data_IF_627867570942
#
_entry.id   IF_627867570942
#
_cell.length_a   1.000
_cell.length_b   1.000
_cell.length_c   1.000
_cell.angle_alpha   90.00
_cell.angle_beta   90.00
_cell.angle_gamma   90.00
#
_symmetry.space_group_name_H-M   'P 1'
#
loop_
_entity.id
_entity.type
_entity.pdbx_description
1 polymer ?
#
# COMPACT_ATOMS: atom_id res chain seq x y z
N UNK A 1 11.81 -21.41 -29.96
CA UNK A 1 13.19 -21.27 -28.81
C UNK A 1 13.46 -19.99 -28.53
N UNK A 2 13.02 -19.31 -28.79
CA UNK A 2 13.53 -17.86 -29.04
C UNK A 2 12.48 -16.65 -28.03
N UNK A 3 13.17 -15.83 -27.58
CA UNK A 3 12.97 -14.37 -26.93
C UNK A 3 12.99 -14.65 -25.82
N UNK A 4 12.16 -15.62 -24.94
CA UNK A 4 11.36 -15.61 -23.52
C UNK A 4 12.80 -16.05 -22.99
N UNK A 5 13.78 -16.78 -23.28
CA UNK A 5 14.92 -17.51 -23.08
C UNK A 5 16.22 -16.03 -22.58
N UNK A 6 15.62 -15.40 -23.72
CA UNK A 6 17.07 -14.39 -23.95
C UNK A 6 16.54 -13.19 -23.20
N UNK A 7 15.28 -12.90 -22.54
CA UNK A 7 14.47 -12.04 -21.46
C UNK A 7 15.29 -12.63 -19.76
N UNK A 8 15.36 -13.87 -19.85
CA UNK A 8 15.47 -14.68 -18.27
C UNK A 8 17.23 -14.34 -18.32
N UNK A 9 17.82 -14.80 -19.67
CA UNK A 9 19.39 -14.74 -18.97
C UNK A 9 19.88 -13.02 -18.89
N UNK A 10 19.24 -12.35 -19.61
CA UNK A 10 19.64 -11.15 -19.57
C UNK A 10 19.09 -10.06 -17.75
N UNK A 11 17.91 -10.98 -17.36
CA UNK A 11 18.12 -10.03 -15.91
C UNK A 11 18.76 -10.92 -14.85
N UNK A 12 19.27 -11.88 -15.18
CA UNK A 12 20.29 -12.40 -14.32
C UNK A 12 21.44 -12.10 -14.04
N UNK A 13 21.74 -11.87 -15.42
CA UNK A 13 23.60 -10.98 -15.48
C UNK A 13 23.16 -9.53 -14.93
N UNK A 14 22.24 -8.86 -15.26
CA UNK A 14 21.71 -7.20 -14.51
C UNK A 14 21.96 -7.97 -13.11
N UNK A 15 21.02 -8.55 -12.36
CA UNK A 15 21.15 -8.91 -11.23
C UNK A 15 22.43 -8.90 -10.01
N UNK A 16 23.22 -9.72 -10.75
CA UNK A 16 24.49 -10.73 -10.73
C UNK A 16 25.75 -8.95 -10.32
N UNK A 17 25.15 -7.79 -11.31
CA UNK A 17 26.07 -6.71 -11.22
C UNK A 17 25.69 -5.78 -9.79
N UNK A 18 24.64 -6.13 -9.40
CA UNK A 18 23.68 -5.43 -7.70
C UNK A 18 24.49 -5.38 -6.72
N UNK A 19 25.13 -6.83 -6.38
CA UNK A 19 25.69 -7.73 -5.51
C UNK A 19 26.68 -7.03 -5.15
N UNK A 20 27.54 -6.01 -6.00
CA UNK A 20 28.87 -6.09 -6.26
C UNK A 20 29.61 -4.36 -5.37
N UNK A 21 27.97 -4.05 -4.72
CA UNK A 21 28.55 -2.57 -3.97
C UNK A 21 28.79 -2.41 -2.92
N UNK A 22 29.04 -4.15 -2.11
CA UNK A 22 29.68 -3.74 -0.99
C UNK A 22 31.31 -4.77 -0.65
N UNK A 23 32.43 -4.07 -0.41
CA UNK A 23 33.53 -4.59 -0.13
C UNK A 23 33.63 -5.87 0.29
N UNK A 24 33.39 -6.95 -0.20
CA UNK A 24 34.45 -8.55 0.58
C UNK A 24 33.96 -9.46 0.00
N UNK A 25 34.78 -10.68 -0.67
CA UNK A 25 34.62 -11.26 -1.27
C UNK A 25 33.72 -12.99 -0.63
N UNK A 26 32.53 -13.10 -1.12
CA UNK A 26 32.18 -14.50 -1.30
C UNK A 26 31.30 -14.99 -2.15
N UNK A 27 31.83 -15.87 -2.74
CA UNK A 27 31.53 -16.24 -4.00
C UNK A 27 30.01 -17.50 -4.35
N UNK A 28 28.67 -16.59 -5.13
CA UNK A 28 28.19 -17.31 -5.63
C UNK A 28 28.35 -18.31 -6.19
N UNK A 29 28.37 -19.82 -6.47
CA UNK A 29 28.03 -21.03 -6.90
C UNK A 29 26.78 -21.29 -7.85
N UNK A 30 27.05 -21.26 -9.11
CA UNK A 30 26.06 -21.53 -10.44
C UNK A 30 25.35 -22.50 -10.25
N UNK A 31 25.08 -23.35 -8.63
CA UNK A 31 23.99 -24.26 -8.43
C UNK A 31 22.69 -24.15 -7.72
N UNK A 32 22.70 -22.73 -6.98
CA UNK A 32 21.23 -22.68 -6.30
C UNK A 32 20.71 -22.03 -6.72
N UNK A 33 20.76 -21.34 -7.65
CA UNK A 33 19.23 -20.63 -8.54
C UNK A 33 18.77 -21.68 -9.83
N UNK A 34 19.16 -22.04 -9.55
CA UNK A 34 18.47 -23.44 -10.85
C UNK A 34 17.80 -24.58 -10.27
N UNK A 35 17.24 -24.78 -8.99
CA UNK A 35 16.55 -25.94 -8.02
C UNK A 35 15.21 -24.92 -7.99
N UNK A 36 14.83 -24.30 -7.19
CA UNK A 36 13.61 -23.64 -6.91
C UNK A 36 12.54 -23.64 -8.13
N UNK A 37 13.12 -23.03 -9.64
CA UNK A 37 12.03 -22.72 -10.38
C UNK A 37 11.68 -24.54 -11.34
N UNK A 38 12.21 -25.41 -11.29
CA UNK A 38 12.40 -26.82 -11.91
C UNK A 38 10.78 -27.70 -11.10
N UNK A 39 11.07 -27.31 -9.52
CA UNK A 39 10.19 -27.95 -8.64
C UNK A 39 8.70 -27.83 -9.11
N UNK A 40 8.50 -26.69 -9.48
CA UNK A 40 7.10 -26.13 -9.68
C UNK A 40 6.55 -26.18 -10.62
N UNK A 41 7.19 -26.41 -11.86
CA UNK A 41 6.45 -26.55 -13.13
C UNK A 41 5.73 -27.83 -13.11
N UNK A 42 6.63 -29.36 -12.22
CA UNK A 42 5.86 -30.43 -12.44
C UNK A 42 4.72 -30.63 -11.77
N UNK A 43 4.35 -29.88 -11.07
CA UNK A 43 2.78 -30.34 -10.00
C UNK A 43 1.85 -29.67 -10.65
N UNK A 44 2.07 -28.81 -11.50
CA UNK A 44 0.93 -28.00 -12.08
C UNK A 44 0.43 -28.84 -13.88
N UNK A 45 1.15 -29.23 -14.12
CA UNK A 45 1.09 -30.22 -15.46
C UNK A 45 0.36 -31.80 -15.15
N UNK A 46 0.32 -31.87 -13.80
CA UNK A 46 -0.37 -33.26 -14.05
C UNK A 46 -1.75 -33.04 -13.24
N UNK A 47 -2.11 -31.81 -12.71
CA UNK A 47 -3.25 -31.35 -12.34
C UNK A 47 -4.63 -31.13 -13.70
N UNK A 48 -3.67 -30.48 -14.93
CA UNK A 48 -4.60 -29.97 -16.05
C UNK A 48 -5.42 -31.12 -17.32
N UNK A 49 -4.52 -32.79 -16.97
CA UNK A 49 -4.76 -33.40 -18.33
C UNK A 49 -6.07 -34.14 -17.34
N UNK A 50 -6.34 -33.95 -16.38
CA UNK A 50 -7.82 -34.71 -15.95
C UNK A 50 -9.41 -34.83 -16.22
N UNK A 51 -9.40 -33.22 -16.98
CA UNK A 51 -10.59 -32.64 -17.34
C UNK A 51 -11.50 -32.57 -18.31
N UNK A 52 -10.65 -32.91 -19.33
CA UNK A 52 -11.40 -32.88 -20.90
C UNK A 52 -11.91 -34.02 -21.32
N UNK A 53 -12.89 -34.85 -21.08
CA UNK A 53 -13.40 -35.99 -22.13
C UNK A 53 -15.10 -35.92 -22.19
N UNK A 54 -15.46 -35.56 -23.17
CA UNK A 54 -16.31 -35.98 -24.29
C UNK A 54 -18.01 -35.30 -24.12
N UNK A 55 -18.32 -35.36 -25.57
CA UNK A 55 -19.58 -35.39 -26.18
C UNK A 55 -20.04 -33.92 -27.20
N UNK A 56 -19.85 -33.86 -28.33
CA UNK A 56 -19.93 -34.38 -29.75
C UNK A 56 -21.90 -33.90 -29.32
N UNK A 57 -22.52 -33.43 -30.44
CA UNK A 57 -22.76 -33.34 -31.70
C UNK A 57 -23.57 -32.19 -32.86
N UNK A 58 -22.72 -31.19 -33.75
CA UNK A 58 -23.49 -31.48 -35.05
C UNK A 58 -25.16 -30.90 -35.09
N UNK A 59 -25.64 -30.30 -35.97
CA UNK A 59 -25.57 -29.44 -37.38
C UNK A 59 -26.21 -28.51 -37.86
N UNK A 60 -25.93 -27.59 -38.71
CA UNK A 60 -26.83 -26.89 -39.93
C UNK A 60 -27.98 -26.42 -39.60
N UNK A 61 -28.86 -25.05 -40.29
CA UNK A 61 -28.23 -24.58 -41.50
C UNK A 61 -29.20 -23.69 -41.73
N UNK A 62 -28.66 -22.57 -42.80
CA UNK A 62 -28.92 -21.76 -44.12
C UNK A 62 -30.10 -20.79 -43.63
N UNK A 63 -30.19 -19.51 -44.34
CA UNK A 63 -31.64 -18.96 -44.70
C UNK A 63 -31.65 -17.38 -45.00
N UNK A 64 -30.72 -16.87 -46.39
CA UNK A 64 -31.06 -15.28 -46.54
C UNK A 64 -32.30 -15.06 -46.72
N UNK A 65 -32.09 -13.93 -46.48
CA UNK A 65 -32.61 -12.54 -47.61
C UNK A 65 -33.50 -11.17 -46.89
N UNK A 66 -32.69 -10.41 -47.16
CA UNK A 66 -33.58 -8.68 -47.88
C UNK A 66 -34.76 -8.25 -46.96
N UNK A 67 -34.86 -6.92 -47.00
CA UNK A 67 -34.45 -5.87 -47.44
C UNK A 67 -35.19 -4.89 -47.53
N UNK A 68 -35.61 -3.72 -47.60
CA UNK A 68 -36.02 -2.36 -47.71
C UNK A 68 -37.61 -1.97 -46.93
N UNK A 69 -37.30 -0.67 -46.14
CA UNK A 69 -38.65 0.62 -46.05
C UNK A 69 -38.15 1.31 -47.16
N UNK A 70 -38.92 2.63 -47.44
CA UNK A 70 -40.25 2.76 -46.58
C UNK A 70 -41.38 3.44 -47.59
N UNK A 71 -42.05 3.96 -46.76
CA UNK A 71 -42.37 5.69 -47.30
C UNK A 71 -44.45 5.54 -47.09
N UNK A 72 -43.95 7.16 -45.80
CA UNK A 72 -45.23 8.31 -46.07
C UNK A 72 -46.82 8.39 -45.69
N UNK A 73 -46.62 8.86 -44.26
CA UNK A 73 -48.15 9.42 -44.37
C UNK A 73 -48.33 10.38 -42.75
N UNK A 74 -47.99 11.53 -43.69
CA UNK A 74 -48.22 12.53 -42.74
C UNK A 74 -49.35 12.79 -42.49
N UNK A 75 -49.87 13.48 -40.94
CA UNK A 75 -50.86 14.12 -40.58
C UNK A 75 -50.58 15.00 -39.83
N UNK A 76 -50.81 16.42 -39.55
CA UNK A 76 -50.54 17.25 -38.55
C UNK A 76 -52.27 17.71 -38.11
N UNK A 77 -52.19 17.98 -36.45
CA UNK A 77 -52.89 18.31 -35.76
C UNK A 77 -52.05 19.61 -34.96
N UNK A 78 -52.57 20.32 -34.31
CA UNK A 78 -52.40 21.32 -33.74
C UNK A 78 -52.25 21.49 -31.98
N UNK A 79 -51.45 21.81 -31.81
CA UNK A 79 -51.28 21.34 -30.36
C UNK A 79 -52.46 22.38 -29.23
N UNK A 80 -52.56 21.60 -28.42
CA UNK A 80 -53.67 22.13 -26.99
C UNK A 80 -52.39 23.44 -25.79
N UNK A 81 -53.26 24.33 -25.92
CA UNK A 81 -52.92 25.23 -25.13
C UNK A 81 -52.74 25.12 -23.84
N UNK A 82 -51.68 25.32 -23.53
CA UNK A 82 -50.44 25.31 -22.13
C UNK A 82 -51.89 26.30 -21.38
N UNK A 83 -52.19 25.23 -20.36
CA UNK A 83 -53.36 25.98 -19.02
C UNK A 83 -52.09 25.61 -18.02
N UNK A 84 -51.24 27.12 -17.48
CA UNK A 84 -50.66 27.00 -16.02
C UNK A 84 -51.14 26.67 -14.86
N UNK A 85 -50.70 25.05 -14.47
CA UNK A 85 -51.14 24.58 -13.22
C UNK A 85 -50.09 25.01 -12.15
N UNK A 86 -49.99 26.06 -10.89
CA UNK A 86 -49.25 26.15 -10.14
C UNK A 86 -49.17 24.70 -9.45
N UNK A 87 -47.64 24.71 -9.15
CA UNK A 87 -47.53 23.99 -8.28
C UNK A 87 -47.65 24.27 -6.98
N UNK A 88 -47.59 23.46 -5.76
CA UNK A 88 -47.90 23.76 -4.45
C UNK A 88 -46.42 24.71 -3.88
N UNK A 89 -46.82 25.67 -3.34
CA UNK A 89 -45.33 25.82 -2.54
C UNK A 89 -44.57 24.95 -1.87
N UNK A 90 -42.80 24.10 -3.04
CA UNK A 90 -41.83 23.61 -1.85
C UNK A 90 -42.15 24.09 -0.53
N UNK A 91 -42.32 23.37 0.53
CA UNK A 91 -41.64 23.00 1.89
C UNK A 91 -40.29 23.24 1.76
N UNK A 92 -39.32 24.30 1.48
CA UNK A 92 -38.20 24.39 1.45
C UNK A 92 -37.71 23.94 2.89
N UNK A 93 -37.04 22.39 3.38
CA UNK A 93 -36.86 21.96 3.84
C UNK A 93 -35.36 22.73 4.09
N UNK A 94 -35.18 23.54 5.11
CA UNK A 94 -33.88 24.15 5.14
C UNK A 94 -32.61 23.41 5.18
N UNK A 95 -31.56 23.42 4.33
CA UNK A 95 -30.66 21.85 3.89
C UNK A 95 -30.07 22.08 5.09
N UNK A 96 -30.09 20.41 6.23
CA UNK A 96 -29.29 20.74 7.24
C UNK A 96 -27.98 20.61 6.56
N UNK A 97 -27.02 21.43 7.06
CA UNK A 97 -25.37 21.38 7.21
C UNK A 97 -24.99 19.64 6.90
N UNK A 98 -24.84 19.38 5.58
CA UNK A 98 -23.83 18.54 5.25
C UNK A 98 -22.61 18.70 6.07
N UNK A 99 -22.74 17.40 7.25
CA UNK A 99 -21.23 17.47 7.91
C UNK A 99 -20.34 17.64 7.00
N UNK A 100 -19.28 18.43 6.85
CA UNK A 100 -18.47 18.13 5.81
C UNK A 100 -17.61 17.65 7.08
N UNK A 101 -16.98 15.82 6.54
CA UNK A 101 -16.39 15.57 7.04
C UNK A 101 -15.01 15.72 6.17
N UNK A 102 -14.11 15.84 7.12
CA UNK A 102 -12.82 16.20 6.67
C UNK A 102 -11.91 14.68 6.18
N UNK A 103 -11.46 14.56 5.01
CA UNK A 103 -10.62 13.40 4.68
C UNK A 103 -9.53 13.22 5.59
N UNK A 104 -8.98 11.81 5.84
CA UNK A 104 -8.56 11.21 6.48
C UNK A 104 -6.74 11.69 5.43
N UNK A 105 -5.69 11.70 6.45
CA UNK A 105 -4.52 12.49 5.33
C UNK A 105 -3.52 12.09 6.14
N UNK A 106 -2.28 11.02 5.43
CA UNK A 106 -1.32 10.45 5.52
C UNK A 106 0.11 10.90 4.74
N UNK A 107 0.81 11.09 4.94
CA UNK A 107 2.41 10.46 4.89
C UNK A 107 2.62 9.17 4.50
N UNK A 108 3.42 8.28 3.05
CA UNK A 108 3.97 7.74 3.77
C UNK A 108 5.46 7.86 3.08
N UNK A 109 6.71 7.55 3.84
CA UNK A 109 7.90 6.94 3.11
C UNK A 109 8.92 5.77 4.01
N UNK A 110 9.36 5.02 2.46
CA UNK A 110 10.33 4.34 3.33
C UNK A 110 11.81 4.34 3.27
N UNK A 111 12.39 3.52 4.26
CA UNK A 111 13.73 3.19 3.75
C UNK A 111 14.99 4.35 3.99
N UNK A 112 14.67 5.08 5.13
CA UNK A 112 14.86 6.51 5.31
C UNK A 112 16.38 6.85 6.14
N UNK A 113 16.30 6.15 6.93
CA UNK A 113 17.02 6.15 8.45
C UNK A 113 18.83 6.11 8.27
N UNK A 114 18.74 7.32 7.61
CA UNK A 114 20.89 7.68 7.20
C UNK A 114 21.40 8.68 7.99
N UNK A 115 20.85 9.64 9.20
CA UNK A 115 21.60 10.32 9.72
C UNK A 115 21.38 11.76 9.13
N UNK A 116 20.49 11.86 7.99
CA UNK A 116 20.49 13.39 7.02
C UNK A 116 21.24 12.49 5.51
N UNK A 117 22.10 11.55 5.47
CA UNK A 117 22.39 11.11 4.10
C UNK A 117 21.51 11.03 2.89
N UNK A 118 22.43 11.15 1.98
CA UNK A 118 21.67 10.50 0.94
C UNK A 118 20.03 11.09 0.57
N UNK A 119 19.95 12.65 0.79
CA UNK A 119 18.98 13.10 0.77
C UNK A 119 18.21 13.29 1.68
N UNK A 120 18.38 12.31 2.75
CA UNK A 120 16.98 12.06 4.14
C UNK A 120 16.65 13.03 4.59
N UNK A 121 17.34 14.53 4.79
CA UNK A 121 17.34 15.67 5.00
C UNK A 121 16.19 16.54 4.27
N UNK A 122 16.52 15.99 2.80
CA UNK A 122 15.66 16.62 2.03
C UNK A 122 14.85 16.51 1.83
N UNK A 123 14.20 15.14 1.62
CA UNK A 123 12.74 14.36 2.15
C UNK A 123 12.18 14.88 3.11
N UNK A 124 12.68 14.97 4.35
CA UNK A 124 12.26 15.19 5.44
C UNK A 124 12.04 16.84 5.41
N UNK A 125 12.31 17.96 4.81
CA UNK A 125 11.94 18.96 4.98
C UNK A 125 10.60 19.34 3.45
N UNK A 126 10.92 18.66 2.54
CA UNK A 126 9.64 18.67 1.50
C UNK A 126 8.54 17.81 1.89
N UNK A 127 8.66 16.54 2.65
CA UNK A 127 7.34 16.23 3.73
C UNK A 127 6.64 17.30 4.28
N UNK A 128 7.19 18.22 5.19
CA UNK A 128 7.37 18.95 6.25
C UNK A 128 6.60 20.10 5.61
N UNK A 129 7.42 20.61 4.82
CA UNK A 129 6.28 21.84 3.64
C UNK A 129 5.25 21.33 2.94
N UNK A 130 5.38 20.03 2.00
CA UNK A 130 4.20 19.38 1.57
C UNK A 130 2.69 19.03 2.63
N UNK A 131 3.10 19.11 3.75
CA UNK A 131 1.66 18.78 5.16
C UNK A 131 1.72 19.80 5.69
N UNK A 132 2.40 20.80 5.36
CA UNK A 132 1.73 22.42 5.37
C UNK A 132 0.79 23.31 4.81
N UNK A 133 1.76 22.54 3.34
CA UNK A 133 0.66 23.59 2.40
C UNK A 133 -0.94 22.82 2.16
N UNK A 134 -0.86 21.34 2.46
CA UNK A 134 -2.76 20.65 2.69
C UNK A 134 -3.16 20.69 3.57
N UNK A 135 -2.68 21.40 4.66
CA UNK A 135 -3.25 22.18 5.88
C UNK A 135 -2.86 21.29 7.10
N UNK A 136 -1.78 20.29 6.85
CA UNK A 136 -1.92 19.61 7.77
C UNK A 136 -1.73 17.60 7.58
N UNK A 137 -1.45 17.03 8.28
CA UNK A 137 -1.56 15.26 8.54
C UNK A 137 -2.15 15.11 9.48
N UNK A 138 -2.61 14.08 9.33
CA UNK A 138 -3.49 13.31 10.85
C UNK A 138 -2.28 12.54 11.46
N UNK A 139 -1.41 11.96 10.69
CA UNK A 139 -0.46 10.81 10.50
C UNK A 139 0.45 10.71 9.57
N UNK A 140 1.87 9.84 10.05
CA UNK A 140 3.05 9.08 9.20
C UNK A 140 2.65 8.38 9.12
N UNK A 141 3.12 7.48 8.07
CA UNK A 141 3.55 6.41 7.99
C UNK A 141 4.91 5.83 7.40
N UNK A 142 5.54 5.14 8.35
CA UNK A 142 7.16 4.54 7.94
C UNK A 142 6.63 2.87 6.99
N UNK A 143 6.89 2.54 6.11
CA UNK A 143 7.09 1.51 5.56
C UNK A 143 8.48 0.65 5.74
N UNK A 144 9.39 0.90 6.70
CA UNK A 144 10.33 -0.13 7.41
C UNK A 144 11.64 0.07 6.60
N UNK A 145 12.81 -0.30 7.16
CA UNK A 145 14.43 -0.15 7.30
C UNK A 145 14.43 1.47 7.96
N UNK A 146 14.03 1.58 8.81
CA UNK A 146 13.78 2.91 9.55
C UNK A 146 15.03 3.07 9.86
N UNK A 147 16.26 2.36 9.98
CA UNK A 147 18.12 2.45 10.73
C UNK A 147 18.64 1.66 10.11
N UNK A 148 19.44 2.80 9.16
CA UNK A 148 20.33 1.46 8.43
C UNK A 148 21.98 1.91 9.11
N UNK A 149 22.69 1.19 8.83
CA UNK A 149 22.77 -0.42 8.13
C UNK A 149 22.20 -1.24 9.13
N UNK A 150 22.31 -1.33 10.22
CA UNK A 150 21.70 -2.59 10.81
C UNK A 150 20.74 -2.50 11.94
N UNK A 151 20.10 -1.72 11.90
CA UNK A 151 18.72 -1.17 12.95
C UNK A 151 19.32 -0.66 14.21
N UNK A 152 19.02 -0.42 15.49
CA UNK A 152 19.14 0.01 16.69
C UNK A 152 20.35 -1.27 17.45
N UNK A 153 21.46 -0.53 18.16
CA UNK A 153 22.28 -1.61 19.09
C UNK A 153 20.92 -1.56 20.40
N UNK A 154 20.64 -0.75 20.94
CA UNK A 154 20.45 -0.51 21.92
C UNK A 154 19.48 1.02 22.09
N UNK A 155 18.31 0.28 23.46
CA UNK A 155 17.31 1.34 23.59
C UNK A 155 17.72 2.97 23.60
N UNK A 156 18.91 3.16 24.14
CA UNK A 156 19.75 4.39 23.98
C UNK A 156 20.51 4.86 22.93
N UNK A 157 20.25 3.97 21.97
CA UNK A 157 20.96 4.38 20.59
C UNK A 157 20.75 5.89 19.73
N UNK A 158 22.06 6.42 19.72
CA UNK A 158 21.84 7.50 19.08
C UNK A 158 20.87 7.99 17.62
N UNK A 159 21.23 6.92 16.60
CA UNK A 159 20.70 6.53 15.66
C UNK A 159 19.15 7.21 15.70
N UNK A 160 18.60 6.87 16.74
CA UNK A 160 17.14 7.10 16.83
C UNK A 160 16.96 8.31 16.76
N UNK A 161 17.96 9.37 17.55
CA UNK A 161 17.45 11.14 17.73
C UNK A 161 18.18 11.17 16.13
N UNK A 162 19.44 11.30 16.02
CA UNK A 162 19.65 11.42 14.51
C UNK A 162 18.79 11.70 13.12
N UNK A 163 18.61 10.37 13.06
CA UNK A 163 17.87 9.53 11.81
C UNK A 163 16.50 9.90 12.11
N UNK A 164 15.66 9.84 13.11
CA UNK A 164 14.22 9.88 13.20
C UNK A 164 14.04 11.31 14.11
N UNK A 165 14.16 11.69 15.61
CA UNK A 165 13.63 12.78 16.04
C UNK A 165 14.15 14.25 15.69
N UNK A 166 15.24 14.06 15.05
CA UNK A 166 16.16 15.03 15.22
C UNK A 166 15.99 15.64 13.85
N UNK A 167 15.33 14.56 13.17
CA UNK A 167 15.34 15.01 11.50
C UNK A 167 14.01 15.73 10.79
N UNK A 168 13.09 14.83 11.70
CA UNK A 168 11.73 15.02 11.34
C UNK A 168 11.13 16.24 12.14
N UNK A 169 11.57 17.33 12.22
CA UNK A 169 10.99 18.40 13.86
C UNK A 169 9.98 19.51 12.64
N UNK A 170 9.69 19.33 11.40
CA UNK A 170 8.81 20.16 10.73
C UNK A 170 7.11 20.15 11.46
N UNK A 171 6.83 20.92 12.20
CA UNK A 171 5.09 21.37 12.76
C UNK A 171 4.59 20.44 12.38
N UNK A 172 4.04 20.43 10.80
CA UNK A 172 3.27 19.40 10.18
C UNK A 172 3.88 17.66 10.32
N UNK A 173 4.78 17.67 10.76
CA UNK A 173 5.53 16.40 11.23
C UNK A 173 5.42 16.19 12.51
N UNK A 174 5.00 17.25 13.38
CA UNK A 174 4.81 16.00 15.10
C UNK A 174 3.70 15.60 15.03
N UNK A 175 3.43 14.32 14.26
CA UNK A 175 2.48 13.55 14.43
C UNK A 175 2.40 12.10 14.70
N UNK A 176 1.62 11.33 15.46
CA UNK A 176 1.65 9.99 15.26
C UNK A 176 2.70 9.80 14.10
N UNK A 177 3.38 8.73 14.23
CA UNK A 177 4.24 7.89 12.81
C UNK A 177 3.76 5.96 13.14
N UNK A 178 3.18 5.47 12.34
CA UNK A 178 2.58 4.16 12.07
C UNK A 178 3.80 3.16 11.46
N UNK A 179 4.54 2.77 12.11
CA UNK A 179 6.17 1.94 11.64
C UNK A 179 6.18 0.69 11.43
N UNK A 180 6.26 -0.03 10.11
CA UNK A 180 6.88 -1.24 10.43
C UNK A 180 7.72 -1.49 10.46
N UNK A 181 8.60 -2.79 10.32
CA UNK A 181 10.04 -3.20 10.49
C UNK A 181 10.60 -3.37 9.07
N UNK A 182 11.55 -3.35 8.45
CA UNK A 182 12.06 -4.11 7.51
C UNK A 182 13.25 -4.80 7.57
N UNK A 183 14.03 -5.80 6.46
CA UNK A 183 14.96 -6.38 6.48
C UNK A 183 16.37 -5.38 7.25
N UNK A 184 16.83 -4.31 7.54
CA UNK A 184 17.30 -3.85 7.70
C UNK A 184 17.33 -3.56 9.51
N UNK A 185 16.23 -3.38 9.56
CA UNK A 185 15.96 -3.50 11.50
C UNK A 185 15.98 -4.86 12.32
N UNK A 186 16.14 -6.08 11.42
CA UNK A 186 16.16 -6.88 11.88
C UNK A 186 17.85 -7.50 12.03
N UNK A 187 18.28 -6.55 11.61
CA UNK A 187 20.30 -6.69 11.41
C UNK A 187 20.74 -6.05 12.99
N UNK A 188 19.82 -5.34 13.67
CA UNK A 188 20.21 -4.67 15.01
C UNK A 188 19.16 -5.39 15.66
N UNK A 189 18.46 -5.34 16.55
CA UNK A 189 17.01 -5.35 17.87
C UNK A 189 15.90 -5.18 17.59
N UNK A 190 15.03 -5.75 16.78
CA UNK A 190 14.06 -5.06 16.32
C UNK A 190 12.77 -5.11 17.41
N UNK A 191 13.10 -5.31 18.74
CA UNK A 191 12.27 -5.49 19.81
C UNK A 191 12.50 -4.27 20.44
N UNK A 192 13.44 -3.18 20.12
CA UNK A 192 13.96 -2.16 20.70
C UNK A 192 13.00 -1.60 19.96
N UNK A 193 12.40 -1.69 18.58
CA UNK A 193 11.77 -0.64 17.51
C UNK A 193 10.20 -0.72 18.04
N UNK A 194 9.41 -2.24 18.33
CA UNK A 194 8.45 -2.67 18.58
C UNK A 194 8.03 -2.22 19.97
N UNK A 195 9.19 -2.05 21.11
CA UNK A 195 8.66 -1.79 22.64
C UNK A 195 7.95 -0.79 22.91
N UNK A 196 7.71 -0.58 23.61
CA UNK A 196 7.65 0.98 24.61
C UNK A 196 8.71 1.85 24.82
N UNK A 197 10.04 1.50 24.43
CA UNK A 197 11.04 2.22 24.87
C UNK A 197 11.37 3.39 23.70
N UNK A 198 11.16 3.09 22.98
CA UNK A 198 11.46 3.86 21.67
C UNK A 198 10.03 5.35 21.64
N UNK A 199 8.86 5.18 21.83
CA UNK A 199 7.20 5.84 22.04
C UNK A 199 7.92 6.73 23.28
N UNK A 200 8.81 6.53 24.66
CA UNK A 200 8.89 7.24 25.55
C UNK A 200 9.79 8.10 25.16
N UNK A 201 10.68 8.00 24.52
CA UNK A 201 12.16 8.77 24.11
C UNK A 201 11.05 9.81 23.03
N UNK A 202 10.28 9.64 22.09
CA UNK A 202 9.71 10.06 21.33
C UNK A 202 8.03 9.79 21.02
N UNK A 203 7.14 10.22 21.46
CA UNK A 203 5.86 10.17 21.49
C UNK A 203 5.11 9.77 20.06
N UNK A 204 5.55 10.41 19.15
CA UNK A 204 5.70 10.07 17.64
C UNK A 204 5.24 8.86 17.01
N UNK A 205 6.43 8.13 18.03
CA UNK A 205 7.14 6.71 17.27
C UNK A 205 5.89 5.35 17.73
N UNK A 206 5.20 4.96 16.77
CA UNK A 206 3.96 3.76 17.00
C UNK A 206 5.02 2.83 16.55
N UNK A 207 5.36 2.02 16.92
CA UNK A 207 5.90 0.45 15.88
C UNK A 207 5.43 -0.80 16.54
N UNK A 208 4.66 -2.06 16.26
CA UNK A 208 4.83 -3.28 16.49
C UNK A 208 5.03 -4.04 15.34
N UNK A 209 4.89 -5.49 15.64
CA UNK A 209 5.65 -6.40 14.41
C UNK A 209 3.73 -6.67 13.92
N UNK A 210 2.63 -6.63 14.04
CA UNK A 210 1.35 -6.05 13.75
C UNK A 210 0.67 -5.37 14.75
N UNK A 211 -0.16 -4.43 13.68
CA UNK A 211 -1.63 -3.93 14.09
C UNK A 211 -2.18 -3.12 13.28
N UNK A 212 -3.44 -2.68 14.05
CA UNK A 212 -4.66 -2.03 12.96
C UNK A 212 -4.73 -0.74 13.57
N UNK A 213 -5.09 0.65 12.50
CA UNK A 213 -5.42 1.62 12.77
C UNK A 213 -7.07 1.75 12.05
N UNK A 214 -8.01 1.70 12.74
CA UNK A 214 -9.48 1.88 12.17
C UNK A 214 -9.87 3.30 12.54
N UNK A 215 -10.14 3.83 11.30
CA UNK A 215 -11.05 5.21 11.50
C UNK A 215 -12.52 5.86 10.99
N UNK A 216 -13.04 6.31 11.93
CA UNK A 216 -14.39 6.97 11.28
C UNK A 216 -14.33 7.91 10.16
N UNK A 217 -14.83 7.61 8.87
CA UNK A 217 -14.46 9.21 7.68
C UNK A 217 -15.56 9.86 8.30
N UNK A 218 -16.34 9.95 8.93
CA UNK A 218 -17.56 10.53 9.07
C UNK A 218 -17.99 11.48 10.37
N UNK A 219 -16.75 11.49 11.21
CA UNK A 219 -16.79 12.17 11.98
C UNK A 219 -15.97 13.71 12.05
N UNK A 220 -16.28 14.46 12.76
CA UNK A 220 -15.90 15.75 12.68
C UNK A 220 -14.85 15.49 13.80
N UNK A 221 -13.53 15.57 12.79
CA UNK A 221 -12.22 15.95 13.28
C UNK A 221 -12.34 16.09 14.63
N UNK A 222 -12.53 15.45 15.65
CA UNK A 222 -12.22 15.67 17.29
C UNK A 222 -10.55 15.73 17.55
N UNK A 223 -9.71 16.49 16.70
CA UNK A 223 -8.44 16.71 16.89
C UNK A 223 -8.07 18.36 16.77
N UNK A 224 -9.03 18.81 17.59
CA UNK A 224 -8.41 20.47 18.00
C UNK A 224 -8.27 20.33 19.43
N UNK A 225 -8.83 19.92 20.20
CA UNK A 225 -9.18 19.88 21.65
C UNK A 225 -8.37 18.45 22.56
N UNK A 226 -7.30 18.02 22.08
CA UNK A 226 -6.50 16.98 23.08
C UNK A 226 -5.88 18.17 24.26
N UNK A 227 -6.22 18.80 24.97
CA UNK A 227 -5.76 19.49 26.28
C UNK A 227 -6.57 19.50 26.83
N UNK A 228 -7.08 18.84 27.98
CA UNK A 228 -7.73 18.48 29.42
C UNK A 228 -9.14 18.16 29.36
N UNK A 229 -9.39 16.93 29.12
CA UNK A 229 -10.95 16.30 30.00
C UNK A 229 -10.86 14.76 29.29
N UNK A 230 -10.24 14.05 28.69
CA UNK A 230 -11.57 12.42 28.98
C UNK A 230 -11.71 11.75 30.01
N UNK A 231 -12.14 11.98 31.21
CA UNK A 231 -13.20 11.17 31.62
C UNK A 231 -14.55 11.94 31.97
N UNK A 232 -15.38 11.11 31.99
CA UNK A 232 -16.81 11.28 31.56
C UNK A 232 -17.70 11.84 30.68
N UNK A 233 -18.48 11.45 29.32
CA UNK A 233 -19.28 11.41 29.14
C UNK A 233 -19.62 10.63 27.79
N UNK A 234 -20.14 8.79 28.25
CA UNK A 234 -20.44 8.28 27.40
C UNK A 234 -22.24 8.31 27.12
N UNK A 235 -22.59 9.37 28.26
CA UNK A 235 -24.57 9.29 28.28
C UNK A 235 -24.99 10.44 27.43
N UNK A 236 -24.23 11.21 26.78
CA UNK A 236 -25.19 12.37 25.60
C UNK A 236 -24.68 12.19 24.33
N UNK A 237 -24.92 11.28 23.65
CA UNK A 237 -25.26 11.72 22.15
C UNK A 237 -26.13 11.74 21.57
N UNK A 238 -26.58 13.38 21.29
CA UNK A 238 -27.86 13.66 20.79
C UNK A 238 -27.97 12.42 19.23
N UNK A 239 -29.82 11.95 19.86
CA UNK A 239 -30.56 11.03 18.73
C UNK A 239 -30.11 12.08 17.68
N UNK A 240 -30.24 11.64 16.83
CA UNK A 240 -29.57 12.26 14.75
C UNK A 240 -31.08 12.46 14.19
N UNK A 241 -30.94 13.68 13.99
CA UNK A 241 -32.09 14.50 13.67
C UNK A 241 -32.88 13.32 12.30
N UNK A 242 -34.11 13.07 11.74
CA UNK A 242 -34.58 12.38 11.05
C UNK A 242 -34.86 13.40 9.25
N UNK A 243 -33.20 12.74 8.69
CA UNK A 243 -33.61 13.61 7.67
C UNK A 243 -31.87 13.49 6.71
N UNK A 244 -30.87 13.11 7.35
CA UNK A 244 -29.67 13.18 7.40
C UNK A 244 -29.09 11.50 6.74
N UNK A 245 -28.53 11.55 5.64
CA UNK A 245 -28.45 10.26 5.34
C UNK A 245 -27.21 10.66 6.40
N UNK A 246 -26.83 9.75 7.30
CA UNK A 246 -25.72 9.19 8.02
C UNK A 246 -24.57 8.29 7.11
N UNK A 247 -23.65 9.16 7.41
CA UNK A 247 -22.32 8.88 6.48
C UNK A 247 -21.62 7.79 7.56
N UNK A 248 -21.87 6.58 6.87
CA UNK A 248 -20.79 5.47 7.35
C UNK A 248 -19.87 5.03 6.90
N UNK A 249 -19.01 5.92 6.82
CA UNK A 249 -18.03 5.11 6.37
C UNK A 249 -16.33 5.15 6.93
N UNK A 250 -15.56 4.06 6.79
CA UNK A 250 -14.46 3.69 7.80
C UNK A 250 -13.46 3.07 6.80
N UNK A 251 -12.19 3.62 7.58
CA UNK A 251 -11.15 3.17 7.38
C UNK A 251 -10.00 2.10 8.15
N UNK A 252 -9.87 0.63 7.54
CA UNK A 252 -8.96 0.62 8.57
C UNK A 252 -7.44 -0.11 7.17
N UNK A 253 -6.41 0.73 8.24
CA UNK A 253 -5.47 0.38 7.97
C UNK A 253 -4.40 -1.26 8.83
N UNK A 254 -3.80 -1.82 8.06
CA UNK A 254 -3.19 -2.84 8.38
C UNK A 254 -1.80 -3.11 8.37
N UNK A 255 -0.95 -3.03 9.69
CA UNK A 255 0.43 -2.99 9.23
C UNK A 255 0.69 -4.45 10.18
N UNK A 256 1.91 -4.95 8.77
CA UNK A 256 2.05 -6.33 8.87
C UNK A 256 3.78 -6.51 8.62
N UNK A 257 4.63 -7.25 9.59
CA UNK A 257 5.87 -7.35 9.60
C UNK A 257 6.02 -8.14 8.36
N UNK A 258 6.16 -7.99 7.27
CA UNK A 258 6.83 -8.74 6.34
C UNK A 258 8.00 -9.90 5.89
N UNK A 259 8.83 -9.20 6.65
CA UNK A 259 10.49 -10.17 7.09
C UNK A 259 10.08 -11.54 6.73
N UNK A 260 9.42 -11.60 7.53
CA UNK A 260 9.40 -13.35 7.79
C UNK A 260 8.84 -14.11 6.49
N UNK A 261 7.89 -13.12 5.66
CA UNK A 261 7.55 -14.28 4.45
C UNK A 261 8.85 -13.95 3.56
N UNK A 262 9.62 -13.67 3.14
CA UNK A 262 10.54 -13.65 2.58
C UNK A 262 11.38 -15.00 2.18
N UNK A 263 11.59 -15.54 1.17
CA UNK A 263 12.32 -16.93 0.89
C UNK A 263 13.87 -16.98 0.94
N UNK A 264 14.09 -15.21 0.76
CA UNK A 264 15.42 -14.98 0.89
C UNK A 264 15.74 -15.44 2.25
N UNK A 265 15.20 -14.82 3.25
CA UNK A 265 15.76 -15.18 4.55
C UNK A 265 15.69 -16.31 5.05
N UNK A 266 15.20 -17.62 4.65
CA UNK A 266 15.59 -19.08 5.06
C UNK A 266 16.57 -19.87 4.76
N UNK A 267 17.50 -19.48 4.18
CA UNK A 267 18.87 -19.70 4.30
C UNK A 267 19.81 -19.31 5.39
N UNK A 268 20.20 -20.11 6.55
CA UNK A 268 20.44 -20.22 7.79
C UNK A 268 21.72 -19.72 7.66
N UNK A 269 22.49 -20.45 6.62
CA UNK A 269 24.08 -20.10 6.18
C UNK A 269 24.66 -19.08 6.25
N UNK A 270 23.48 -18.08 5.60
CA UNK A 270 23.40 -16.97 4.75
C UNK A 270 23.19 -15.79 6.11
N UNK A 271 22.26 -16.07 6.77
CA UNK A 271 21.14 -14.95 6.72
C UNK A 271 21.00 -15.43 8.74
N UNK A 272 22.14 -15.86 9.38
CA UNK A 272 21.95 -16.07 10.71
C UNK A 272 21.47 -15.23 11.61
N UNK A 273 21.60 -13.62 11.29
CA UNK A 273 21.35 -12.68 12.08
C UNK A 273 19.83 -12.21 11.85
N UNK A 274 19.05 -13.21 10.77
CA UNK A 274 17.25 -13.12 10.88
C UNK A 274 16.99 -14.15 11.56
N UNK A 275 17.79 -15.36 11.25
CA UNK A 275 16.76 -16.65 11.54
C UNK A 275 16.91 -17.15 13.13
N UNK A 276 18.02 -16.37 13.65
CA UNK A 276 18.20 -16.16 14.95
C UNK A 276 16.61 -15.41 15.82
N UNK A 277 16.09 -14.57 15.19
CA UNK A 277 15.43 -14.15 15.75
C UNK A 277 14.16 -13.97 15.49
N UNK A 278 13.86 -15.20 14.18
CA UNK A 278 12.71 -15.12 13.57
C UNK A 278 12.07 -16.89 13.44
N UNK A 279 11.20 -17.61 13.83
CA UNK A 279 10.37 -18.77 13.87
C UNK A 279 10.17 -18.27 12.63
N UNK A 280 10.82 -18.59 11.39
CA UNK A 280 10.17 -18.34 10.05
C UNK A 280 8.45 -18.95 9.73
N UNK A 281 8.31 -20.32 10.03
CA UNK A 281 7.58 -20.97 9.73
C UNK A 281 6.03 -20.75 10.77
N UNK A 282 6.78 -20.59 11.97
CA UNK A 282 5.78 -20.19 12.83
C UNK A 282 5.07 -19.18 12.71
N UNK A 283 6.02 -18.15 12.42
CA UNK A 283 5.65 -16.70 11.89
C UNK A 283 5.02 -16.33 10.96
N UNK A 284 5.15 -16.88 9.73
CA UNK A 284 4.85 -17.31 8.82
C UNK A 284 3.33 -17.49 8.38
N UNK A 285 2.99 -18.77 9.14
CA UNK A 285 1.32 -19.21 9.62
C UNK A 285 0.96 -18.42 10.15
N UNK A 286 1.36 -17.48 11.30
CA UNK A 286 0.64 -16.78 12.50
C UNK A 286 0.21 -15.63 11.44
N UNK A 287 0.73 -15.05 11.25
CA UNK A 287 1.03 -13.72 11.02
C UNK A 287 0.29 -13.73 9.66
N UNK A 288 0.47 -14.36 8.53
CA UNK A 288 -0.86 -14.37 7.52
C UNK A 288 -2.44 -15.09 8.06
N UNK A 289 -2.42 -15.67 8.74
CA UNK A 289 -3.48 -15.87 9.48
C UNK A 289 -4.09 -14.62 10.53
N UNK A 290 -3.61 -14.11 11.20
CA UNK A 290 -3.78 -13.20 11.52
C UNK A 290 -4.25 -11.70 10.95
N UNK A 291 -3.67 -11.68 9.39
CA UNK A 291 -4.24 -10.74 8.29
C UNK A 291 -5.31 -10.81 7.97
N UNK A 292 -5.58 -12.23 7.70
CA UNK A 292 -6.82 -12.71 7.25
C UNK A 292 -7.88 -12.73 8.44
N UNK A 293 -7.66 -12.94 9.54
CA UNK A 293 -8.98 -12.66 10.51
C UNK A 293 -9.15 -11.34 10.68
N UNK A 294 -8.26 -10.71 10.21
CA UNK A 294 -8.82 -9.00 10.24
C UNK A 294 -9.34 -8.07 9.51
N UNK A 295 -8.57 -8.79 8.65
CA UNK A 295 -9.67 -8.34 7.59
C UNK A 295 -10.80 -8.65 7.07
N UNK A 296 -11.04 -9.95 7.42
CA UNK A 296 -12.61 -10.30 7.78
C UNK A 296 -13.14 -9.45 8.68
N UNK A 297 -12.50 -9.38 10.30
CA UNK A 297 -13.53 -8.19 10.87
C UNK A 297 -13.96 -7.32 10.21
N UNK A 298 -12.70 -6.63 9.20
CA UNK A 298 -13.17 -5.17 8.64
C UNK A 298 -14.16 -5.37 6.92
N UNK A 299 -14.58 -6.56 7.01
CA UNK A 299 -15.40 -7.08 5.87
C UNK A 299 -16.36 -5.41 5.56
N UNK A 300 -17.10 -5.12 6.53
CA UNK A 300 -17.95 -3.84 6.28
C UNK A 300 -17.15 -2.67 6.76
N UNK A 301 -16.04 -1.90 6.39
CA UNK A 301 -15.43 -1.20 6.46
C UNK A 301 -15.16 -0.49 4.70
N UNK A 302 -15.57 0.28 4.58
CA UNK A 302 -15.62 1.56 3.39
C UNK A 302 -14.01 0.73 2.49
N UNK A 303 -12.94 1.27 3.72
CA UNK A 303 -11.82 0.67 2.88
C UNK A 303 -10.51 0.10 3.49
N UNK A 304 -10.05 -0.62 2.88
CA UNK A 304 -8.89 -1.51 3.32
C UNK A 304 -7.67 -1.15 3.13
N UNK A 305 -6.78 -0.90 3.70
CA UNK A 305 -5.32 -0.43 3.23
C UNK A 305 -4.40 -1.85 4.28
N UNK A 306 -3.47 -2.23 3.29
CA UNK A 306 -2.38 -2.45 4.32
C UNK A 306 -0.91 -2.60 4.10
N UNK A 307 -0.43 -2.06 4.61
CA UNK A 307 1.17 -1.72 4.85
C UNK A 307 2.74 -2.75 5.13
N UNK A 308 3.40 -2.90 4.57
CA UNK A 308 4.55 -3.39 4.49
C UNK A 308 5.47 -3.05 4.51
N UNK A 309 6.64 -3.82 4.59
CA UNK A 309 8.23 -2.96 3.87
C UNK A 309 8.36 -3.87 2.83
N UNK A 310 7.52 -4.54 2.57
CA UNK A 310 8.71 -5.54 1.15
C UNK A 310 7.43 -5.85 -0.09
N UNK A 311 7.54 -5.22 -0.92
CA UNK A 311 7.01 -5.23 -1.96
C UNK A 311 6.16 -6.83 -2.65
N UNK A 312 5.32 -6.65 -3.57
CA UNK A 312 4.68 -7.87 -4.22
C UNK A 312 5.16 -7.67 -5.77
N UNK A 313 5.46 -6.79 -6.30
CA UNK A 313 5.84 -6.55 -7.60
C UNK A 313 6.76 -5.45 -7.71
N UNK A 314 7.99 -5.67 -8.44
CA UNK A 314 8.45 -3.87 -8.01
C UNK A 314 9.28 -4.19 -9.74
N UNK A 315 9.83 -2.67 -10.14
CA UNK A 315 10.68 -2.86 -11.39
C UNK A 315 12.31 -3.21 -10.99
N UNK A 316 12.39 -2.86 -9.41
CA UNK A 316 13.80 -3.36 -9.52
C UNK A 316 14.12 -4.54 -9.27
N UNK A 317 15.42 -5.20 -9.13
CA UNK A 317 16.08 -6.49 -8.85
C UNK A 317 15.90 -7.28 -7.85
N UNK A 318 15.22 -8.34 -6.89
CA UNK A 318 14.46 -8.62 -8.04
C UNK A 318 13.44 -8.23 -8.20
N UNK A 319 12.28 -8.72 -8.93
CA UNK A 319 10.72 -8.18 -9.87
C UNK A 319 9.76 -8.10 -8.37
N UNK A 320 10.47 -8.17 -7.10
CA UNK A 320 9.58 -8.50 -6.34
C UNK A 320 10.19 -9.20 -5.21
N UNK A 321 9.51 -9.63 -3.69
CA UNK A 321 9.61 -10.23 -2.81
C UNK A 321 9.43 -11.82 -3.19
N UNK A 322 10.68 -12.84 -3.12
CA UNK A 322 10.39 -14.44 -3.41
C UNK A 322 9.86 -14.77 -2.39
N UNK A 323 8.59 -15.29 -3.10
CA UNK A 323 7.49 -16.12 -2.41
C UNK A 323 6.53 -15.46 -1.45
N UNK A 324 7.12 -14.05 -1.11
CA UNK A 324 5.81 -12.88 -0.68
C UNK A 324 4.28 -12.62 -1.28
N UNK A 325 4.71 -13.21 -2.92
CA UNK A 325 3.35 -12.83 -3.89
C UNK A 325 2.15 -14.12 -3.91
N UNK A 326 2.75 -15.04 -3.63
CA UNK A 326 2.12 -16.24 -3.70
C UNK A 326 1.32 -16.30 -2.14
N UNK A 327 1.73 -16.01 -1.66
CA UNK A 327 1.81 -16.15 0.07
C UNK A 327 0.59 -15.10 0.67
N UNK A 328 0.78 -13.48 0.27
CA UNK A 328 -0.03 -12.30 0.76
C UNK A 328 -0.86 -11.65 -0.31
N UNK A 329 -0.73 -11.82 -1.57
CA UNK A 329 -1.32 -11.51 -2.65
C UNK A 329 -2.73 -11.93 -2.54
N UNK A 330 -3.24 -13.32 -2.60
CA UNK A 330 -4.74 -14.22 -1.92
C UNK A 330 -5.30 -13.46 -0.87
N UNK A 331 -4.68 -13.09 0.02
CA UNK A 331 -5.37 -13.04 1.24
C UNK A 331 -5.73 -11.75 1.14
N UNK A 332 -4.60 -10.88 0.58
CA UNK A 332 -5.41 -8.91 -0.16
C UNK A 332 -6.50 -9.24 -1.23
N UNK A 333 -7.01 -9.70 -1.79
CA UNK A 333 -7.72 -9.82 -2.61
C UNK A 333 -8.79 -10.18 -2.61
N UNK A 334 -8.87 -11.88 -1.46
CA UNK A 334 -10.05 -12.18 -0.72
C UNK A 334 -10.56 -11.06 0.42
N UNK A 335 -9.64 -10.78 0.73
CA UNK A 335 -10.05 -9.05 2.21
C UNK A 335 -10.66 -7.87 0.88
N UNK A 336 -10.11 -7.91 0.13
CA UNK A 336 -10.96 -7.01 -1.12
C UNK A 336 -9.79 -5.40 -0.57
N UNK A 337 -8.93 -6.01 -0.55
CA UNK A 337 -7.51 -4.84 -0.17
C UNK A 337 -7.52 -3.59 -1.41
N UNK A 338 -7.65 -2.11 -0.96
CA UNK A 338 -7.74 -1.33 -1.98
C UNK A 338 -6.03 -0.82 -2.36
N UNK A 339 -5.68 -0.64 -1.11
CA UNK A 339 -4.03 -0.60 -1.67
C UNK A 339 -2.80 -1.13 -0.33
N UNK A 340 -1.71 -1.77 -1.21
CA UNK A 340 -0.92 -2.53 -0.39
C UNK A 340 0.09 -1.40 -0.13
N UNK A 341 0.69 -0.61 0.66
CA UNK A 341 1.94 0.02 0.77
C UNK A 341 3.09 -0.38 1.41
N UNK A 342 4.27 -0.19 0.58
CA UNK A 342 5.30 -0.82 0.76
C UNK A 342 6.17 0.04 0.63
N UNK A 343 7.98 -0.21 1.03
CA UNK A 343 9.16 0.17 0.88
C UNK A 343 10.22 -0.68 0.14
N UNK A 344 11.33 -0.79 0.84
CA UNK A 344 12.22 -2.01 0.12
C UNK A 344 13.11 -1.37 -0.60
N UNK A 345 12.71 -1.74 -2.29
CA UNK A 345 12.94 -1.09 -3.36
C UNK A 345 13.24 0.30 -2.86
N UNK A 346 14.04 0.90 -3.39
CA UNK A 346 14.56 2.49 -2.62
C UNK A 346 14.38 3.48 -4.08
N UNK A 347 12.98 3.40 -4.43
CA UNK A 347 12.32 3.90 -5.89
C UNK A 347 10.51 4.20 -5.41
N UNK A 348 9.99 5.08 -6.19
CA UNK A 348 9.06 4.64 -6.26
C UNK A 348 7.69 4.54 -7.06
N UNK A 349 7.40 3.68 -7.00
CA UNK A 349 6.03 2.71 -8.04
C UNK A 349 4.41 2.90 -7.15
N UNK A 350 4.04 2.74 -8.64
CA UNK A 350 2.15 2.17 -8.78
C UNK A 350 2.19 1.02 -9.48
N UNK A 351 1.77 -0.04 -9.02
CA UNK A 351 1.69 -1.26 -9.77
C UNK A 351 0.49 -1.78 -9.54
N UNK A 352 -0.65 -2.04 -10.93
CA UNK A 352 -1.76 -2.22 -11.06
C UNK A 352 -1.52 -3.71 -11.98
N UNK A 353 -1.19 -4.63 -11.23
CA UNK A 353 -1.09 -6.15 -11.75
C UNK A 353 -2.41 -6.86 -12.44
N UNK A 354 -2.31 -6.96 -13.71
CA UNK A 354 -3.11 -7.74 -14.19
C UNK A 354 -4.78 -7.36 -13.99
N UNK A 355 -5.75 -8.37 -12.98
CA UNK A 355 -7.02 -8.04 -12.74
C UNK A 355 -6.90 -7.90 -11.55
N UNK A 356 -6.19 -7.61 -10.61
CA UNK A 356 -5.91 -7.24 -9.39
C UNK A 356 -6.68 -6.25 -8.36
N UNK A 357 -7.89 -6.44 -7.71
CA UNK A 357 -8.31 -5.22 -7.22
C UNK A 357 -7.74 -4.44 -6.11
N UNK A 358 -6.53 -4.87 -5.87
CA UNK A 358 -5.42 -4.21 -5.11
C UNK A 358 -4.57 -2.94 -5.77
N UNK A 359 -4.11 -1.93 -5.95
CA UNK A 359 -2.99 -1.23 -6.43
C UNK A 359 -1.95 -1.42 -5.44
N UNK A 360 -0.88 -1.26 -5.55
CA UNK A 360 0.14 -1.38 -4.87
C UNK A 360 1.30 -0.30 -5.22
N UNK A 361 1.49 0.11 -4.40
CA UNK A 361 2.10 1.70 -3.82
C UNK A 361 3.37 1.60 -2.98
N UNK A 362 5.02 1.31 -3.89
CA UNK A 362 6.40 1.43 -3.52
C UNK A 362 6.57 2.64 -3.13
N UNK A 363 7.11 3.40 -1.58
CA UNK A 363 7.64 4.54 -1.52
C UNK A 363 9.12 4.34 -0.79
N UNK A 364 9.67 3.28 -0.93
CA UNK A 364 11.00 3.37 -0.34
C UNK A 364 12.27 4.16 -0.75
N UNK A 365 11.56 5.46 -1.02
CA UNK A 365 13.13 6.44 -1.72
C UNK A 365 13.20 7.27 -0.58
N UNK A 366 13.04 7.01 0.62
CA UNK A 366 13.09 7.90 1.64
C UNK A 366 14.49 8.35 2.04
N UNK A 367 15.10 7.95 1.05
CA UNK A 367 17.06 8.19 1.32
C UNK A 367 18.01 7.34 0.16
N UNK A 368 18.51 6.39 -0.01
CA UNK A 368 19.15 5.57 -0.85
C UNK A 368 18.38 5.44 -1.88
N UNK A 369 18.79 5.44 -2.92
CA UNK A 369 18.40 4.99 -4.49
C UNK A 369 18.98 4.19 -4.84
N UNK A 370 17.82 3.04 -5.70
CA UNK A 370 18.33 2.05 -6.41
C UNK A 370 18.96 2.00 -7.22
N UNK A 371 19.72 1.37 -8.35
CA UNK A 371 20.64 1.60 -9.44
C UNK A 371 20.08 0.85 -10.78
N UNK A 372 19.52 0.20 -10.21
CA UNK A 372 18.98 -0.78 -11.70
C UNK A 372 17.45 -1.24 -11.62
N UNK A 373 16.88 -0.84 -12.72
CA UNK A 373 15.65 -0.98 -12.90
C UNK A 373 15.40 -2.44 -14.58
N UNK A 374 14.21 -3.37 -14.03
CA UNK A 374 14.17 -4.09 -15.59
C UNK A 374 13.09 -4.10 -15.99
N UNK A 375 12.57 -4.54 -17.55
CA UNK A 375 12.20 -3.87 -18.34
C UNK A 375 10.95 -4.93 -17.47
N UNK A 376 9.99 -3.93 -17.48
CA UNK A 376 8.65 -4.61 -16.86
C UNK A 376 7.39 -4.08 -18.26
N UNK A 377 5.55 -4.80 -17.89
CA UNK A 377 4.78 -4.73 -18.93
C UNK A 377 4.05 -3.41 -18.37
N UNK A 378 3.07 -3.01 -19.08
CA UNK A 378 1.89 -2.04 -18.91
C UNK A 378 1.41 -1.84 -17.27
N UNK A 379 1.54 -2.90 -16.47
CA UNK A 379 0.67 -3.25 -15.46
C UNK A 379 0.83 -1.68 -14.40
N UNK A 380 3.07 -1.42 -14.54
CA UNK A 380 3.53 -0.33 -14.31
C UNK A 380 3.09 1.03 -14.56
N UNK A 381 2.08 1.33 -13.85
CA UNK A 381 1.20 2.35 -14.13
C UNK A 381 2.22 3.88 -13.57
N UNK A 382 3.24 3.66 -12.61
CA UNK A 382 4.30 4.68 -12.61
C UNK A 382 5.40 4.15 -11.72
N UNK A 383 6.48 4.61 -12.11
CA UNK A 383 7.94 4.65 -11.74
C UNK A 383 8.90 6.16 -11.52
N UNK A 384 9.67 6.05 -10.67
CA UNK A 384 10.41 7.07 -10.70
C UNK A 384 12.11 6.71 -9.66
N UNK A 385 12.85 6.24 -10.43
CA UNK A 385 13.99 6.42 -9.58
C UNK A 385 14.73 7.87 -9.02
N UNK A 386 14.16 8.11 -7.65
CA UNK A 386 14.24 9.14 -7.24
C UNK A 386 13.49 9.77 -5.79
N UNK A 387 14.44 10.61 -5.13
CA UNK A 387 14.17 10.59 -3.88
C UNK A 387 12.82 11.24 -3.95
N UNK A 388 11.96 10.51 -2.84
CA UNK A 388 9.93 11.06 -2.68
C UNK A 388 9.49 10.51 -1.72
N UNK A 389 8.01 10.42 -1.53
CA UNK A 389 7.34 10.29 -0.83
C UNK A 389 5.36 9.92 -1.28
N UNK A 390 4.81 9.45 -0.46
CA UNK A 390 3.59 9.33 -0.70
C UNK A 390 2.61 10.17 -0.05
N UNK A 391 1.26 10.87 -0.62
CA UNK A 391 0.67 11.71 0.43
C UNK A 391 -0.21 10.56 0.08
N UNK A 392 -1.58 10.94 0.77
CA UNK A 392 -3.13 9.34 0.61
C UNK A 392 -4.01 11.04 1.02
N UNK A 393 -5.04 11.06 1.04
CA UNK A 393 -6.48 11.20 1.50
C UNK A 393 -7.42 10.48 0.83
N UNK A 394 -7.96 10.34 2.03
CA UNK A 394 -9.00 8.86 2.20
C UNK A 394 -10.49 9.85 2.69
N UNK A 395 -11.65 9.78 2.15
CA UNK A 395 -12.80 10.48 2.47
C UNK A 395 -14.00 8.99 2.36
N UNK A 396 -15.34 9.49 2.59
CA UNK A 396 -15.89 8.44 2.31
C UNK A 396 -16.55 7.52 0.90
N UNK A 397 -15.93 8.15 -0.40
CA UNK A 397 -15.62 8.04 -1.38
C UNK A 397 -14.37 7.56 -2.28
N UNK A 398 -13.78 8.52 -2.21
CA UNK A 398 -12.47 8.21 -2.77
C UNK A 398 -11.17 7.80 -1.64
N UNK A 399 -10.37 7.27 -2.43
CA UNK A 399 -8.46 7.51 -1.75
C UNK A 399 -7.99 7.98 -3.16
N UNK A 400 -7.28 9.29 -2.75
CA UNK A 400 -6.54 10.14 -3.54
C UNK A 400 -5.31 9.74 -2.98
N UNK A 401 -4.18 9.38 -3.89
CA UNK A 401 -2.62 8.83 -3.82
C UNK A 401 -2.14 10.02 -4.46
N UNK A 402 -0.90 10.84 -4.04
CA UNK A 402 0.10 11.49 -4.57
C UNK A 402 1.14 11.32 -4.38
N UNK A 403 2.22 10.51 -5.32
CA UNK A 403 3.78 10.71 -5.47
C UNK A 403 4.55 11.52 -5.86
N UNK A 404 4.99 12.33 -4.30
CA UNK A 404 5.74 13.35 -4.54
C UNK A 404 7.47 13.49 -4.78
N UNK A 405 8.48 14.34 -5.35
CA UNK A 405 9.90 13.86 -5.47
C UNK A 405 10.32 14.86 -4.43
N UNK A 406 11.29 14.65 -4.45
CA UNK A 406 12.25 15.51 -3.20
C UNK A 406 12.30 17.18 -3.16
N UNK A 407 11.59 17.56 -4.10
CA UNK A 407 11.49 19.19 -4.20
C UNK A 407 10.00 19.07 -3.82
N UNK A 408 9.12 18.57 -3.26
CA UNK A 408 8.11 18.33 -2.96
C UNK A 408 6.84 18.60 -4.27
N UNK A 409 7.16 18.13 -5.57
CA UNK A 409 6.43 18.34 -6.91
C UNK A 409 5.54 17.00 -7.16
N UNK A 410 4.37 17.12 -7.35
CA UNK A 410 3.73 15.58 -7.90
C UNK A 410 4.34 15.29 -8.91
N UNK A 411 4.41 13.93 -9.23
CA UNK A 411 5.00 13.23 -10.26
C UNK A 411 4.16 12.37 -10.60
N UNK A 412 3.12 11.85 -9.80
CA UNK A 412 1.88 10.96 -10.12
C UNK A 412 0.95 10.94 -9.71
N UNK A 413 -0.28 11.07 -9.83
CA UNK A 413 -1.35 11.39 -8.92
C UNK A 413 -2.58 10.18 -9.35
N UNK A 414 -3.61 9.62 -8.83
CA UNK A 414 -4.60 8.60 -9.12
C UNK A 414 -5.38 8.54 -7.89
N UNK A 415 -7.06 7.92 -8.34
CA UNK A 415 -7.94 8.12 -7.28
C UNK A 415 -8.28 6.55 -7.32
N UNK A 416 -9.01 6.34 -6.43
CA UNK A 416 -9.71 5.14 -6.32
C UNK A 416 -11.18 5.26 -5.77
N UNK A 417 -12.59 5.03 -6.30
CA UNK A 417 -13.57 5.56 -6.31
C UNK A 417 -14.46 4.40 -5.89
N UNK A 418 -15.92 4.33 -4.75
CA UNK A 418 -16.60 3.39 -4.63
C UNK A 418 -17.77 3.91 -4.87
#
# INVERSE_FOLDING_TARGET
MDEKARLVVTTEESCERYDTGTSSPGRWTRRQVCSAVIGIAVVVIVTVILAAGIGSKTRGSNGDGIGHKPDTGSSILPPPRSRSRSLPPSLAYPGAPLLVARPLTFLAVGDWGRAGDYNQSDVARAMGDVAASRGGVDFVISTGDNFYPAGLAHADDANFSISFSDMYTSASLQRPWFVVLGNHDYRGDPSIQTGGALTTRDWRWRCNRTFEVRRDLCAESALQDADDRAIRAEEERPSPSPGQSECNATVSIFFIDTSPFSLEYSDAAEMNWFVDRVDLEADNSRLLTQLAEKLKAAENDTWRIVVGHHPLYSSSCPLGTPGLTERLLPILERGAVDLYINGHDHDLEHVKKGFSPVHMLTTGAGSQLNDVWLPVDDDYLFRLQGNGFLYVDVDAYRIRSDFYDVRGKVVHSFEVVK
#
